data_IF_314108451213
#
_entry.id   IF_314108451213
#
_cell.length_a   1.000
_cell.length_b   1.000
_cell.length_c   1.000
_cell.angle_alpha   90.00
_cell.angle_beta   90.00
_cell.angle_gamma   90.00
#
_symmetry.space_group_name_H-M   'P 1'
#
loop_
_entity.id
_entity.type
_entity.pdbx_description
1 polymer ?
#
# COMPACT_ATOMS: atom_id res chain seq x y z
N UNK A 1 15.24 10.50 4.94
CA UNK A 1 14.62 9.52 5.24
C UNK A 1 15.11 8.32 5.57
N UNK A 2 16.24 7.68 5.66
CA UNK A 2 16.51 6.99 6.79
C UNK A 2 16.58 7.13 8.33
N UNK A 3 16.62 8.10 8.49
CA UNK A 3 16.54 8.62 9.82
C UNK A 3 15.36 8.37 10.64
N UNK A 4 14.38 8.27 10.05
CA UNK A 4 13.18 7.84 11.20
C UNK A 4 13.25 6.50 12.57
N UNK A 5 12.80 7.10 13.48
CA UNK A 5 12.89 6.38 14.75
C UNK A 5 11.60 6.78 15.49
N UNK A 6 10.41 5.97 14.86
CA UNK A 6 9.15 6.53 15.85
C UNK A 6 9.41 5.97 16.81
N UNK A 7 8.87 6.33 18.16
CA UNK A 7 8.27 6.40 19.59
C UNK A 7 6.99 5.28 19.87
N UNK A 8 7.64 4.00 19.39
CA UNK A 8 6.74 2.52 19.61
C UNK A 8 5.55 3.23 20.74
N UNK A 9 4.04 3.07 20.48
CA UNK A 9 3.24 3.05 21.19
C UNK A 9 2.65 4.29 21.83
N UNK A 10 3.76 5.65 21.40
CA UNK A 10 3.79 7.12 22.06
C UNK A 10 2.65 7.62 20.64
N UNK A 11 1.58 8.41 21.38
CA UNK A 11 1.33 9.87 20.05
C UNK A 11 2.80 10.76 19.57
N UNK A 12 2.30 10.81 18.28
CA UNK A 12 3.17 11.57 17.77
C UNK A 12 2.08 12.93 16.91
N UNK A 13 2.60 14.24 17.61
CA UNK A 13 1.85 14.86 16.57
C UNK A 13 2.31 15.70 15.38
N UNK A 14 1.49 14.94 14.02
CA UNK A 14 1.93 15.51 13.20
C UNK A 14 1.95 16.45 12.18
N UNK A 15 0.50 16.80 12.63
CA UNK A 15 0.05 18.39 12.13
C UNK A 15 -0.99 18.86 13.14
N UNK A 16 -1.68 19.81 13.30
CA UNK A 16 -2.94 20.13 13.84
C UNK A 16 -3.88 19.22 14.11
N UNK A 17 -4.48 18.36 13.10
CA UNK A 17 -5.47 17.88 13.19
C UNK A 17 -5.10 15.92 12.78
N UNK A 18 -3.47 15.82 12.89
CA UNK A 18 -3.02 14.59 12.48
C UNK A 18 -1.95 13.98 13.52
N UNK A 19 -2.43 13.28 13.94
CA UNK A 19 -1.47 12.53 15.23
C UNK A 19 -1.47 11.01 14.48
N UNK A 20 0.28 10.38 15.07
CA UNK A 20 0.20 8.93 14.60
C UNK A 20 0.88 8.26 15.75
N UNK A 21 0.68 6.87 15.62
CA UNK A 21 1.12 5.63 16.65
C UNK A 21 1.71 5.02 15.79
N UNK A 22 2.38 4.96 16.31
CA UNK A 22 3.49 3.52 15.48
C UNK A 22 3.38 2.11 15.94
N UNK A 23 3.06 1.37 15.18
CA UNK A 23 3.35 -0.17 16.26
C UNK A 23 4.19 -1.01 15.91
N UNK A 24 4.71 -1.67 17.08
CA UNK A 24 6.12 -2.26 17.07
C UNK A 24 6.37 -3.13 16.43
N UNK A 25 6.50 -3.35 15.31
CA UNK A 25 6.18 -4.35 13.65
C UNK A 25 7.43 -4.17 13.05
N UNK A 26 8.62 -3.75 13.24
CA UNK A 26 9.49 -3.73 11.99
C UNK A 26 9.85 -4.54 11.51
N UNK A 27 9.96 -4.67 10.18
CA UNK A 27 10.26 -6.04 9.02
C UNK A 27 10.86 -5.57 8.09
N UNK A 28 11.03 -6.46 7.00
CA UNK A 28 11.55 -6.09 5.52
C UNK A 28 10.74 -5.55 4.96
N UNK A 29 9.11 -5.24 5.26
CA UNK A 29 7.76 -4.98 4.31
C UNK A 29 7.06 -3.45 5.30
N UNK A 30 7.08 -3.47 6.43
CA UNK A 30 6.94 -2.72 7.51
C UNK A 30 7.66 -1.75 7.13
N UNK A 31 9.07 -1.49 7.01
CA UNK A 31 10.42 -0.83 7.57
C UNK A 31 10.74 -0.46 9.03
N UNK A 32 10.31 0.57 9.44
CA UNK A 32 10.24 0.81 11.06
C UNK A 32 9.17 -0.01 11.36
N UNK A 33 7.71 0.06 11.56
CA UNK A 33 6.74 -0.40 12.15
C UNK A 33 5.69 0.10 10.89
N UNK A 34 4.27 -0.33 11.50
CA UNK A 34 2.67 0.26 10.89
C UNK A 34 2.72 1.57 11.53
N UNK A 35 2.47 2.73 11.09
CA UNK A 35 2.13 4.19 10.92
C UNK A 35 0.21 4.39 11.28
N UNK A 36 -0.15 3.95 12.61
CA UNK A 36 -1.56 3.89 12.46
C UNK A 36 -1.79 5.56 12.79
N UNK A 37 -2.90 5.91 11.82
CA UNK A 37 -3.09 7.74 11.58
C UNK A 37 -4.40 7.94 12.54
N UNK A 38 -4.18 9.22 13.21
CA UNK A 38 -5.48 9.47 13.63
C UNK A 38 -5.67 10.94 13.69
N UNK A 39 -6.95 11.15 12.95
CA UNK A 39 -7.49 12.57 12.33
C UNK A 39 -8.53 13.11 13.45
N UNK A 40 -8.52 14.28 13.32
CA UNK A 40 -9.50 15.34 14.23
C UNK A 40 -8.98 15.26 15.88
N UNK A 41 -9.74 15.57 16.10
CA UNK A 41 -9.75 15.98 17.87
C UNK A 41 -11.71 16.11 18.26
N UNK A 42 -11.51 15.89 19.33
CA UNK A 42 -13.24 15.43 20.37
C UNK A 42 -13.62 13.89 19.54
N UNK A 43 -14.25 14.36 17.78
CA UNK A 43 -14.63 13.11 17.27
C UNK A 43 -13.45 12.72 15.95
N UNK A 44 -13.60 11.53 15.92
CA UNK A 44 -11.92 10.98 15.22
C UNK A 44 -11.76 10.12 14.43
N UNK A 45 -11.33 10.06 13.19
CA UNK A 45 -10.83 8.64 12.50
C UNK A 45 -9.88 8.32 12.61
N UNK A 46 -9.83 7.06 12.84
CA UNK A 46 -8.21 5.88 12.79
C UNK A 46 -8.40 5.60 11.39
N UNK A 47 -6.49 5.51 10.51
CA UNK A 47 -6.75 4.99 9.64
C UNK A 47 -5.56 4.31 9.81
N UNK A 48 -5.61 2.72 9.06
CA UNK A 48 -4.58 1.90 9.57
C UNK A 48 -4.55 1.03 10.95
N UNK A 49 -5.19 0.55 12.08
CA UNK A 49 -5.35 0.54 12.97
C UNK A 49 -4.07 -0.43 13.33
N UNK A 50 -3.28 -0.87 12.52
CA UNK A 50 -1.97 -1.93 12.38
C UNK A 50 -2.06 -3.15 12.53
N UNK A 51 -1.48 -4.37 12.93
CA UNK A 51 -1.63 -5.91 13.53
C UNK A 51 -2.23 -5.89 14.81
N UNK A 52 -2.75 -6.68 15.17
CA UNK A 52 -3.12 -7.49 16.50
C UNK A 52 -1.92 -8.17 17.66
N UNK A 53 -1.09 -6.53 18.03
CA UNK A 53 0.09 -6.24 19.10
C UNK A 53 -0.51 -5.76 20.19
N UNK A 54 -0.82 -6.44 21.45
CA UNK A 54 -1.35 -6.17 22.48
C UNK A 54 -0.82 -4.60 23.15
N UNK A 55 0.64 -4.21 22.94
CA UNK A 55 1.17 -3.11 23.43
C UNK A 55 0.72 -2.38 22.51
N UNK A 56 0.56 -2.31 21.26
CA UNK A 56 -0.20 -1.36 20.26
C UNK A 56 -1.40 -1.39 20.60
N UNK A 57 -2.55 -2.22 20.85
CA UNK A 57 -3.77 -2.14 21.32
C UNK A 57 -3.90 -1.10 22.01
N UNK A 58 -3.20 -1.52 23.06
CA UNK A 58 -3.34 -0.72 24.83
C UNK A 58 -2.76 0.68 24.66
N UNK A 59 -1.75 1.08 23.80
CA UNK A 59 -1.51 2.44 23.47
C UNK A 59 -2.73 3.19 22.76
N UNK A 60 -3.37 2.30 21.68
CA UNK A 60 -4.55 3.06 21.08
C UNK A 60 -5.22 3.17 21.75
N UNK A 61 -5.71 2.44 22.63
CA UNK A 61 -7.27 2.57 23.14
C UNK A 61 -6.86 3.26 24.56
N UNK A 62 -5.38 3.74 25.12
CA UNK A 62 -5.67 4.82 26.80
C UNK A 62 -5.25 5.74 25.99
N UNK A 63 -4.46 6.10 25.11
CA UNK A 63 -4.00 7.32 23.68
C UNK A 63 -5.49 8.02 23.70
N UNK A 64 -6.36 7.35 23.21
CA UNK A 64 -7.91 7.71 22.67
C UNK A 64 -9.18 8.04 23.98
N UNK A 65 -8.34 7.40 25.31
CA UNK A 65 -9.51 7.83 26.03
C UNK A 65 -9.68 9.78 26.07
N UNK A 66 -11.35 9.22 25.99
CA UNK A 66 -11.85 10.70 26.06
C UNK A 66 -12.46 11.46 24.64
N UNK A 67 -11.93 10.66 23.59
CA UNK A 67 -11.57 10.69 22.44
C UNK A 67 -13.39 10.26 21.97
N UNK A 68 -14.04 10.22 20.90
CA UNK A 68 -15.42 9.72 20.29
C UNK A 68 -14.90 9.32 19.20
N UNK A 69 -14.33 8.11 18.77
CA UNK A 69 -13.29 7.45 17.71
C UNK A 69 -14.59 6.96 17.07
N UNK A 70 -15.07 7.81 15.88
CA UNK A 70 -16.54 7.42 14.95
C UNK A 70 -16.17 6.18 13.66
N UNK A 71 -14.98 6.95 13.40
CA UNK A 71 -14.98 5.66 12.14
C UNK A 71 -13.38 4.95 12.34
N UNK A 72 -13.00 3.77 12.01
CA UNK A 72 -11.95 3.06 11.43
C UNK A 72 -11.60 3.36 10.16
N UNK A 73 -11.21 3.46 9.26
CA UNK A 73 -10.63 3.41 7.85
C UNK A 73 -9.17 2.41 7.77
N UNK A 74 -9.82 1.99 6.38
CA UNK A 74 -8.70 0.78 6.43
C UNK A 74 -8.50 0.72 5.13
N UNK A 75 -6.93 1.49 4.83
CA UNK A 75 -6.29 1.40 3.65
C UNK A 75 -6.41 0.23 2.53
N UNK A 76 -6.48 -0.97 3.37
CA UNK A 76 -6.22 -2.21 2.66
C UNK A 76 -5.88 -3.46 3.21
N UNK A 77 -6.30 -4.82 3.18
CA UNK A 77 -6.55 -6.00 3.92
C UNK A 77 -5.45 -6.70 4.31
N UNK A 78 -4.15 -5.71 3.87
CA UNK A 78 -2.63 -6.87 4.44
C UNK A 78 -2.46 -6.57 6.41
N UNK A 79 -2.08 -7.59 6.74
CA UNK A 79 -2.35 -7.99 8.29
C UNK A 79 -1.17 -7.22 9.29
N UNK A 80 -0.35 -6.15 8.76
CA UNK A 80 -0.17 -5.30 9.44
C UNK A 80 -1.00 -3.56 9.15
N UNK A 81 -2.10 -4.12 8.33
CA UNK A 81 -3.18 -2.60 8.33
C UNK A 81 -4.32 -2.87 9.21
N UNK A 82 -5.54 -4.16 8.33
CA UNK A 82 -6.64 -3.89 9.14
C UNK A 82 -6.22 -4.81 10.45
N UNK A 83 -5.80 -5.69 10.93
CA UNK A 83 -6.28 -6.89 12.12
C UNK A 83 -7.09 -6.21 13.47
N UNK A 84 -6.40 -4.94 13.67
CA UNK A 84 -6.72 -4.04 14.70
C UNK A 84 -7.77 -3.53 14.80
N UNK A 85 -8.63 -3.33 13.26
CA UNK A 85 -9.45 -2.87 13.08
C UNK A 85 -10.99 -3.23 13.86
N UNK A 86 -11.13 -4.48 13.96
CA UNK A 86 -12.18 -5.50 14.74
C UNK A 86 -12.34 -4.90 16.27
N UNK A 87 -11.00 -5.46 16.89
CA UNK A 87 -11.03 -5.64 18.20
C UNK A 87 -11.26 -3.98 18.93
N UNK A 88 -10.86 -3.15 18.14
CA UNK A 88 -10.93 -1.16 18.30
C UNK A 88 -12.24 -0.98 18.01
N UNK A 89 -12.98 -1.22 17.19
CA UNK A 89 -14.57 -1.02 16.70
C UNK A 89 -15.48 -1.64 17.49
N UNK A 90 -14.73 -2.83 18.18
CA UNK A 90 -15.97 -3.21 19.56
C UNK A 90 -15.67 -2.28 20.79
N UNK A 91 -14.23 -1.98 20.89
CA UNK A 91 -14.08 -1.24 22.47
C UNK A 91 -14.45 0.16 22.07
N UNK A 92 -14.53 0.80 21.40
CA UNK A 92 -14.79 2.28 21.30
C UNK A 92 -16.36 1.74 20.54
N UNK A 93 -17.31 1.36 19.97
CA UNK A 93 -18.63 1.08 19.51
C UNK A 93 -18.62 1.82 17.94
N UNK A 94 -17.10 1.72 17.13
CA UNK A 94 -17.76 2.09 15.72
C UNK A 94 -17.40 1.03 14.60
N UNK A 95 -17.68 2.16 13.57
CA UNK A 95 -17.89 0.75 11.85
C UNK A 95 -16.56 1.25 11.47
N UNK A 96 -16.16 0.09 10.93
CA UNK A 96 -15.34 -0.68 9.90
C UNK A 96 -15.43 0.43 8.20
N UNK A 97 -14.30 1.02 7.79
CA UNK A 97 -15.09 1.58 6.34
C UNK A 97 -13.53 0.64 5.58
N UNK A 98 -13.96 0.42 4.26
CA UNK A 98 -12.65 -0.01 3.45
C UNK A 98 -13.56 -0.40 2.33
N UNK A 99 -12.82 -0.78 1.37
CA UNK A 99 -13.06 -1.27 -0.27
C UNK A 99 -13.58 -3.02 -0.01
N UNK A 100 -14.13 -3.02 -1.14
CA UNK A 100 -14.59 -4.42 -1.09
C UNK A 100 -13.48 -5.32 -1.45
N UNK A 101 -13.79 -6.90 -0.58
CA UNK A 101 -12.31 -7.81 -0.90
C UNK A 101 -12.93 -8.92 -1.77
N UNK A 102 -14.68 -9.02 -1.84
CA UNK A 102 -15.29 -10.33 -2.97
C UNK A 102 -14.74 -10.42 -3.94
N UNK A 103 -13.66 -9.53 -4.48
CA UNK A 103 -13.21 -10.27 -6.15
C UNK A 103 -11.51 -10.19 -6.00
N UNK A 104 -10.96 -10.21 -4.60
CA UNK A 104 -9.98 -10.44 -4.49
C UNK A 104 -9.49 -12.03 -5.02
N UNK A 105 -8.45 -12.07 -5.69
CA UNK A 105 -7.36 -13.20 -5.93
C UNK A 105 -6.18 -13.71 -5.22
N UNK A 106 -5.97 -14.99 -4.79
CA UNK A 106 -5.56 -15.10 -3.80
C UNK A 106 -4.37 -16.60 -4.68
N UNK A 107 -3.15 -16.01 -4.39
CA UNK A 107 -1.80 -17.46 -4.89
C UNK A 107 -1.74 -18.13 -3.85
N UNK A 108 -1.25 -19.32 -3.98
CA UNK A 108 -0.87 -20.36 -2.81
C UNK A 108 0.48 -20.37 -2.65
N UNK A 109 0.76 -19.19 -3.31
CA UNK A 109 2.26 -18.81 -2.74
C UNK A 109 2.66 -18.14 -1.86
N UNK A 110 3.88 -18.31 -1.38
CA UNK A 110 4.34 -18.07 0.21
C UNK A 110 4.36 -16.27 0.16
N UNK A 111 4.77 -15.96 -1.18
CA UNK A 111 4.55 -14.06 -0.56
C UNK A 111 3.18 -13.74 -0.60
N UNK A 112 2.17 -14.48 -0.36
CA UNK A 112 0.47 -13.79 0.67
C UNK A 112 0.48 -13.86 2.12
N UNK A 113 1.99 -13.94 2.50
CA UNK A 113 2.20 -14.15 4.24
C UNK A 113 1.64 -12.64 4.45
N UNK A 114 0.67 -12.30 4.32
CA UNK A 114 0.26 -10.56 4.62
C UNK A 114 -1.41 -10.40 4.14
N UNK A 115 -1.95 -11.71 3.99
CA UNK A 115 -3.34 -10.98 3.81
C UNK A 115 -4.15 -11.35 5.00
N UNK A 116 -5.13 -10.54 5.65
CA UNK A 116 -6.15 -10.13 6.49
C UNK A 116 -7.73 -10.96 5.60
N UNK A 117 -7.92 -12.54 5.88
CA UNK A 117 -8.68 -13.09 4.96
C UNK A 117 -10.29 -12.76 5.55
N UNK A 118 -9.85 -12.71 7.41
CA UNK A 118 -11.17 -11.88 8.09
C UNK A 118 -11.53 -10.77 7.78
N UNK A 119 -10.78 -10.05 6.96
CA UNK A 119 -11.10 -8.44 7.08
C UNK A 119 -12.35 -8.78 6.36
N UNK A 120 -13.73 -7.31 7.03
CA UNK A 120 -15.34 -7.34 6.54
C UNK A 120 -15.16 -6.16 6.88
N UNK A 121 -15.23 -4.98 6.47
CA UNK A 121 -15.65 -3.69 6.77
C UNK A 121 -17.25 -3.98 6.63
N UNK A 122 -17.67 -2.79 7.76
CA UNK A 122 -19.31 -2.17 7.89
C UNK A 122 -19.37 -1.54 6.47
N UNK A 123 -18.87 -0.49 6.31
CA UNK A 123 -19.41 -0.05 5.14
C UNK A 123 -18.44 -0.01 3.72
N UNK A 124 -18.66 -0.13 2.80
CA UNK A 124 -18.24 -0.19 1.57
C UNK A 124 -17.87 1.11 1.49
N UNK A 125 -16.79 1.16 0.75
CA UNK A 125 -16.44 3.05 0.07
C UNK A 125 -16.30 2.27 -1.25
N UNK A 126 -16.00 3.58 -2.39
CA UNK A 126 -15.70 3.28 -3.59
C UNK A 126 -15.03 4.53 -3.90
N UNK A 127 -14.74 4.13 -5.17
CA UNK A 127 -13.72 5.61 -5.50
C UNK A 127 -14.59 7.82 -5.16
N UNK A 128 -14.06 8.34 -4.98
CA UNK A 128 -14.77 9.34 -4.37
C UNK A 128 -15.41 9.38 -3.10
N UNK A 129 -16.10 8.43 -2.63
CA UNK A 129 -17.20 8.84 -1.66
C UNK A 129 -16.02 9.31 0.01
N UNK A 130 -17.01 10.55 -0.10
CA UNK A 130 -16.74 11.55 0.98
C UNK A 130 -17.21 10.67 2.59
N UNK A 131 -15.81 10.99 3.38
CA UNK A 131 -16.60 10.45 4.59
C UNK A 131 -16.04 12.30 5.56
N UNK A 132 -17.45 12.18 6.54
CA UNK A 132 -17.53 13.57 7.31
C UNK A 132 -17.40 13.72 8.79
N UNK A 133 -16.47 14.05 9.63
CA UNK A 133 -16.86 14.33 10.89
C UNK A 133 -16.56 15.45 11.58
N UNK A 134 -16.40 15.36 12.47
CA UNK A 134 -16.53 16.83 13.54
C UNK A 134 -15.37 17.86 12.91
N UNK A 135 -14.99 18.51 12.37
CA UNK A 135 -13.88 19.27 11.54
C UNK A 135 -13.18 18.73 11.24
N UNK A 136 -13.08 17.43 10.31
CA UNK A 136 -12.36 17.10 9.33
C UNK A 136 -13.36 15.74 8.02
N UNK A 137 -12.66 16.24 6.97
CA UNK A 137 -13.57 15.55 6.22
C UNK A 137 -12.32 14.71 5.33
N UNK A 138 -12.44 13.93 4.81
CA UNK A 138 -11.74 12.57 3.70
C UNK A 138 -12.64 11.76 3.02
N UNK A 139 -11.89 12.23 1.62
CA UNK A 139 -12.12 11.60 0.95
C UNK A 139 -11.60 10.03 0.47
N UNK A 140 -12.30 9.37 -0.10
CA UNK A 140 -11.44 7.70 -0.90
C UNK A 140 -11.54 7.79 -1.82
N UNK A 141 -9.77 7.36 -2.20
CA UNK A 141 -8.83 7.59 -3.34
C UNK A 141 -8.87 6.20 -3.91
N UNK A 142 -10.07 5.59 -4.80
CA UNK A 142 -9.30 4.21 -4.98
C UNK A 142 -8.18 4.17 -5.96
N UNK A 143 -7.06 3.11 -5.73
CA UNK A 143 -5.54 3.04 -6.05
C UNK A 143 -4.67 1.77 -6.15
N UNK A 144 -6.05 0.63 -7.06
CA UNK A 144 -5.81 -0.60 -6.99
C UNK A 144 -4.38 -0.89 -7.58
N UNK A 145 -3.57 -1.86 -7.26
CA UNK A 145 -2.25 -2.13 -7.79
C UNK A 145 -1.29 -3.06 -7.33
N UNK A 146 -1.30 -2.20 -5.77
CA UNK A 146 -0.45 -3.34 -5.03
C UNK A 146 -1.37 -4.51 -4.66
N UNK A 147 -2.79 -4.22 -4.06
CA UNK A 147 -3.91 -5.00 -4.19
C UNK A 147 -5.21 -3.93 -4.77
N UNK A 148 -6.04 -4.47 -5.08
CA UNK A 148 -7.27 -4.42 -6.02
C UNK A 148 -7.99 -3.98 -5.03
N UNK A 149 -7.56 -4.19 -3.62
CA UNK A 149 -8.89 -3.43 -2.91
C UNK A 149 -8.52 -2.15 -2.18
N UNK A 150 -7.10 -1.47 -2.47
CA UNK A 150 -6.54 -0.52 -2.43
C UNK A 150 -7.02 0.77 -2.19
N UNK A 151 -7.49 1.59 -1.26
CA UNK A 151 -7.64 2.63 -0.99
C UNK A 151 -6.72 3.61 -0.40
N UNK A 152 -6.32 5.04 -1.22
CA UNK A 152 -5.42 6.06 -0.09
C UNK A 152 -6.63 7.27 0.31
N UNK A 153 -6.19 8.06 0.91
CA UNK A 153 -7.51 8.87 1.99
C UNK A 153 -6.99 10.09 1.63
N UNK A 154 -7.44 10.90 1.08
CA UNK A 154 -6.96 12.43 0.95
C UNK A 154 -8.37 12.88 2.06
N UNK A 155 -7.40 13.88 3.16
CA UNK A 155 -7.63 14.88 3.71
C UNK A 155 -7.69 16.08 3.37
N UNK A 156 -8.76 16.86 3.21
CA UNK A 156 -9.08 18.13 2.95
C UNK A 156 -8.66 19.02 3.07
N UNK A 157 -8.64 19.23 4.40
CA UNK A 157 -8.23 20.22 5.60
C UNK A 157 -7.07 21.12 5.37
N UNK A 158 -5.83 19.67 5.52
CA UNK A 158 -4.64 19.87 5.34
C UNK A 158 -4.12 19.83 4.55
N UNK A 159 -4.89 19.11 2.88
CA UNK A 159 -4.70 18.68 1.34
C UNK A 159 -3.49 17.86 1.48
N UNK A 160 -3.66 16.63 2.49
CA UNK A 160 -2.88 15.59 2.44
C UNK A 160 -3.15 14.62 2.10
N UNK A 161 -2.43 13.58 1.78
CA UNK A 161 -3.15 12.13 1.18
C UNK A 161 -2.43 10.91 2.18
N UNK A 162 -3.01 9.88 2.78
CA UNK A 162 -3.21 8.74 3.80
C UNK A 162 -2.57 8.24 2.01
N UNK A 163 -1.24 7.43 1.87
CA UNK A 163 -1.16 7.12 0.77
C UNK A 163 -1.20 4.93 0.83
N UNK A 164 -1.31 4.42 2.29
CA UNK A 164 -1.03 3.23 2.61
C UNK A 164 0.30 2.79 2.17
N UNK A 165 0.16 1.64 1.26
CA UNK A 165 0.96 0.91 0.44
C UNK A 165 1.01 0.43 -0.88
N UNK A 166 0.22 2.08 -1.44
CA UNK A 166 0.55 2.39 -3.23
C UNK A 166 1.52 3.56 -2.73
N UNK A 167 2.52 4.34 -2.21
CA UNK A 167 3.51 5.09 -1.97
C UNK A 167 3.83 5.06 -0.48
N UNK A 168 5.01 4.37 -0.18
CA UNK A 168 5.82 3.98 0.73
C UNK A 168 6.68 5.72 0.67
N UNK A 169 7.49 5.94 1.95
CA UNK A 169 8.40 6.78 1.84
C UNK A 169 9.93 6.79 1.76
N UNK A 170 9.90 5.63 1.29
CA UNK A 170 11.21 4.68 1.96
C UNK A 170 11.45 3.82 0.97
N UNK A 171 11.05 2.84 0.30
CA UNK A 171 11.14 2.31 -0.66
C UNK A 171 9.63 2.11 -2.03
N UNK A 172 10.05 1.50 -3.14
CA UNK A 172 8.57 0.86 -4.25
C UNK A 172 7.63 0.39 -3.72
N UNK A 173 7.03 0.20 -3.74
CA UNK A 173 5.68 -0.68 -3.33
C UNK A 173 6.05 -2.38 -4.14
N UNK A 174 5.57 -3.22 -3.38
CA UNK A 174 5.52 -4.61 -4.42
C UNK A 174 3.72 -4.80 -4.90
N UNK A 175 4.36 -5.32 -6.36
CA UNK A 175 3.05 -5.76 -7.03
C UNK A 175 2.96 -6.89 -7.41
N UNK A 176 2.19 -7.67 -6.72
CA UNK A 176 2.16 -9.28 -7.15
C UNK A 176 1.17 -10.06 -6.95
N UNK A 177 0.49 -10.25 -8.81
CA UNK A 177 -0.22 -10.95 -8.81
C UNK A 177 -0.81 -12.31 -8.36
N UNK A 178 -1.62 -12.31 -8.29
CA UNK A 178 -3.10 -12.30 -9.41
C UNK A 178 -3.92 -11.20 -8.75
N UNK A 179 -3.72 -10.55 -7.13
CA UNK A 179 -4.55 -9.43 -7.10
C UNK A 179 -3.77 -8.03 -7.13
N UNK A 180 -2.44 -8.42 -7.04
CA UNK A 180 -1.94 -7.24 -7.67
C UNK A 180 -1.55 -6.96 -8.90
N UNK A 181 -1.58 -5.79 -9.42
CA UNK A 181 -1.54 -5.27 -11.02
C UNK A 181 -0.83 -4.13 -11.49
N UNK A 182 0.13 -4.40 -12.29
CA UNK A 182 1.30 -3.37 -12.55
C UNK A 182 0.19 -2.33 -13.39
N UNK A 183 -0.37 -2.43 -14.24
CA UNK A 183 -1.65 -1.84 -15.12
C UNK A 183 -2.09 -0.81 -14.05
N UNK A 184 -2.95 -1.47 -13.12
CA UNK A 184 -3.71 -0.65 -12.59
C UNK A 184 -2.98 0.18 -11.32
N UNK A 185 -1.52 -0.30 -11.23
CA UNK A 185 -0.49 0.49 -9.78
C UNK A 185 -0.19 1.47 -11.06
N UNK A 186 0.01 1.28 -12.17
CA UNK A 186 0.62 2.48 -13.33
C UNK A 186 -0.31 3.56 -13.39
N UNK A 187 -1.98 3.05 -13.80
CA UNK A 187 -2.92 4.12 -13.62
C UNK A 187 -3.46 5.00 -12.41
N UNK A 188 -3.24 4.44 -11.87
CA UNK A 188 -3.12 4.84 -10.10
C UNK A 188 -2.18 6.29 -9.46
N UNK A 189 -0.90 5.79 -10.08
CA UNK A 189 0.36 6.80 -10.01
C UNK A 189 -0.01 7.81 -11.28
N UNK A 190 -0.41 7.67 -12.64
CA UNK A 190 -0.91 8.24 -12.82
C UNK A 190 -2.25 9.41 -12.79
N UNK A 191 -3.13 8.64 -11.91
CA UNK A 191 -4.43 9.72 -10.95
C UNK A 191 -3.55 10.57 -9.89
N UNK A 192 -2.50 9.63 -9.03
CA UNK A 192 -1.92 10.59 -8.51
C UNK A 192 -1.37 11.90 -8.39
N UNK A 193 -0.86 11.55 -9.92
CA UNK A 193 0.25 12.78 -10.34
C UNK A 193 -0.66 13.85 -10.64
N UNK A 194 -2.09 13.64 -11.01
CA UNK A 194 -2.89 15.06 -11.51
C UNK A 194 -3.73 15.36 -10.14
N UNK A 195 -3.49 14.54 -9.29
CA UNK A 195 -4.25 15.35 -7.82
C UNK A 195 -3.09 16.67 -7.26
N UNK A 196 -3.53 17.64 -6.68
CA UNK A 196 -3.01 19.04 -6.07
C UNK A 196 -2.83 18.69 -4.57
N UNK A 197 -2.64 17.31 -3.93
CA UNK A 197 -2.31 17.37 -2.68
C UNK A 197 -0.98 17.71 -2.10
N UNK A 198 -0.79 18.39 -1.04
CA UNK A 198 0.14 19.16 -0.83
C UNK A 198 1.53 18.26 0.14
N UNK A 199 1.18 17.19 0.40
CA UNK A 199 1.91 16.38 1.71
C UNK A 199 1.06 15.02 1.71
N UNK A 200 2.03 13.84 0.96
CA UNK A 200 1.34 12.49 1.75
C UNK A 200 1.99 11.74 3.02
N UNK A 201 1.27 11.51 3.83
CA UNK A 201 1.33 10.65 4.76
C UNK A 201 1.17 8.99 4.36
N UNK A 202 2.37 8.48 3.85
CA UNK A 202 2.56 6.97 3.98
C UNK A 202 2.25 5.97 5.25
N UNK A 203 1.71 4.67 5.05
CA UNK A 203 2.03 3.83 6.47
C UNK A 203 3.24 3.75 6.88
N UNK A 204 4.07 3.47 6.60
CA UNK A 204 5.23 2.98 6.80
C UNK A 204 6.53 4.26 6.44
N UNK A 205 7.44 4.43 7.04
CA UNK A 205 8.74 5.75 7.43
C UNK A 205 7.93 7.29 7.44
N UNK A 206 8.70 7.90 6.76
CA UNK A 206 8.29 9.80 7.01
C UNK A 206 7.61 10.14 5.86
N UNK A 207 7.02 11.23 6.14
CA UNK A 207 5.95 12.08 5.28
C UNK A 207 6.51 12.22 4.09
N UNK A 208 6.04 12.59 2.80
CA UNK A 208 6.52 13.19 1.56
C UNK A 208 5.91 14.75 1.00
N UNK A 209 6.97 15.90 0.98
CA UNK A 209 6.07 17.19 0.94
C UNK A 209 6.67 17.43 -0.21
N UNK A 210 7.05 16.29 -1.23
CA UNK A 210 6.65 16.90 -2.78
C UNK A 210 6.18 15.58 -3.70
N UNK A 211 4.77 15.61 -3.36
CA UNK A 211 4.22 14.33 -3.68
C UNK A 211 4.32 14.06 -5.39
N UNK A 212 3.69 14.76 -5.84
CA UNK A 212 3.65 15.08 -7.94
C UNK A 212 5.24 14.67 -8.29
N UNK A 213 6.41 15.52 -7.32
CA UNK A 213 7.81 14.95 -7.94
C UNK A 213 8.07 13.66 -7.86
N UNK A 214 7.78 12.98 -6.17
CA UNK A 214 8.04 11.60 -5.58
C UNK A 214 6.86 10.64 -6.75
N UNK A 215 6.13 10.73 -7.06
CA UNK A 215 4.83 9.96 -7.45
C UNK A 215 5.65 9.88 -8.70
N UNK A 216 6.15 10.90 -9.57
CA UNK A 216 6.04 11.29 -10.64
C UNK A 216 7.79 10.15 -10.93
N UNK A 217 8.40 10.34 -9.94
CA UNK A 217 9.85 9.28 -10.21
C UNK A 217 9.65 7.95 -10.00
N UNK A 218 8.83 7.24 -9.21
CA UNK A 218 8.27 6.07 -9.10
C UNK A 218 7.55 5.28 -10.63
N UNK A 219 6.37 6.59 -10.65
CA UNK A 219 6.42 5.90 -12.39
C UNK A 219 7.42 5.95 -13.36
N UNK A 220 8.60 6.75 -13.93
CA UNK A 220 9.37 6.87 -13.83
C UNK A 220 10.67 5.43 -14.20
N UNK A 221 10.52 5.68 -12.68
CA UNK A 221 11.28 4.12 -12.47
C UNK A 221 10.56 2.76 -12.60
N UNK A 222 9.70 2.79 -12.78
CA UNK A 222 8.41 1.83 -13.37
C UNK A 222 8.97 1.43 -15.05
N UNK A 223 8.57 2.53 -15.62
CA UNK A 223 8.52 2.40 -16.71
C UNK A 223 10.19 2.15 -17.53
N UNK A 224 11.19 2.60 -16.82
CA UNK A 224 12.62 2.13 -16.95
C UNK A 224 12.56 0.37 -16.79
N UNK A 225 12.01 0.04 -15.59
CA UNK A 225 12.18 -0.91 -15.52
C UNK A 225 11.34 -1.78 -16.14
N UNK A 226 10.55 -1.43 -17.15
CA UNK A 226 9.52 -2.28 -18.56
C UNK A 226 10.78 -2.40 -19.45
N UNK A 227 11.30 -1.32 -19.46
CA UNK A 227 12.38 -1.68 -20.56
C UNK A 227 13.90 -2.01 -20.94
N UNK A 228 14.09 -2.47 -19.56
CA UNK A 228 15.37 -3.09 -18.53
C UNK A 228 14.66 -4.63 -19.37
N UNK A 229 13.70 -5.13 -18.65
CA UNK A 229 12.57 -6.44 -18.83
C UNK A 229 13.05 -6.65 -19.89
N UNK A 230 12.33 -5.90 -20.80
CA UNK A 230 11.91 -6.27 -22.35
C UNK A 230 13.40 -6.03 -23.41
N UNK A 231 14.76 -5.34 -22.71
CA UNK A 231 15.94 -5.83 -23.66
C UNK A 231 16.65 -6.51 -22.64
N UNK A 232 16.12 -7.45 -21.29
CA UNK A 232 16.40 -8.77 -21.02
C UNK A 232 16.05 -10.29 -22.02
N UNK A 233 14.66 -10.53 -22.26
CA UNK A 233 14.16 -10.63 -23.11
C UNK A 233 14.75 -11.00 -24.44
N UNK A 234 14.87 -9.66 -25.14
CA UNK A 234 15.69 -9.39 -26.30
C UNK A 234 17.43 -9.94 -26.40
N UNK A 235 17.30 -10.24 -25.41
CA UNK A 235 18.90 -10.89 -25.20
C UNK A 235 19.08 -12.46 -24.77
N UNK A 236 17.57 -12.91 -25.20
CA UNK A 236 17.12 -14.61 -24.63
C UNK A 236 17.48 -14.75 -23.31
N UNK A 237 17.26 -14.16 -22.36
CA UNK A 237 16.45 -14.18 -20.91
C UNK A 237 15.17 -14.37 -20.70
N UNK A 238 14.61 -15.50 -21.37
CA UNK A 238 13.10 -15.83 -21.27
C UNK A 238 12.51 -16.48 -20.22
N UNK A 239 13.48 -16.66 -18.76
CA UNK A 239 12.56 -16.78 -17.48
C UNK A 239 13.11 -15.93 -16.44
N UNK A 240 11.64 -15.44 -15.92
CA UNK A 240 11.84 -14.84 -14.24
C UNK A 240 13.02 -14.83 -13.84
N UNK A 241 13.64 -15.73 -13.53
CA UNK A 241 15.12 -16.08 -12.78
C UNK A 241 15.94 -15.29 -13.36
N UNK A 242 16.25 -15.65 -14.53
CA UNK A 242 17.54 -15.57 -15.93
C UNK A 242 16.90 -13.93 -16.16
N UNK A 243 15.76 -13.20 -15.74
CA UNK A 243 15.61 -11.52 -15.94
C UNK A 243 15.85 -11.37 -14.42
N UNK A 244 15.55 -11.87 -13.64
CA UNK A 244 16.24 -11.15 -11.93
C UNK A 244 17.30 -11.26 -12.15
N UNK A 245 18.62 -12.16 -12.44
CA UNK A 245 19.87 -12.07 -12.17
C UNK A 245 20.39 -10.92 -12.73
N UNK A 246 19.69 -10.60 -13.87
CA UNK A 246 20.27 -9.89 -14.71
C UNK A 246 19.91 -7.92 -14.50
N UNK A 247 18.75 -8.24 -13.75
CA UNK A 247 17.89 -6.82 -12.90
C UNK A 247 18.65 -6.49 -11.91
N UNK A 248 19.09 -7.06 -11.28
CA UNK A 248 19.27 -7.18 -9.64
C UNK A 248 20.52 -8.33 -9.03
N UNK A 249 21.68 -8.18 -9.82
CA UNK A 249 22.86 -9.01 -9.52
C UNK A 249 23.34 -9.37 -8.02
N UNK A 250 22.94 -8.19 -7.34
CA UNK A 250 23.12 -7.97 -6.20
C UNK A 250 22.34 -8.41 -4.76
N UNK A 251 20.92 -8.48 -5.22
CA UNK A 251 19.38 -8.42 -4.09
C UNK A 251 19.83 -9.42 -3.57
N UNK A 252 20.11 -9.45 -2.02
CA UNK A 252 19.88 -10.40 -0.94
C UNK A 252 18.31 -11.51 -1.40
N UNK A 253 19.08 -13.06 -1.28
CA UNK A 253 18.15 -14.13 -2.12
C UNK A 253 16.72 -13.60 -1.25
N UNK A 254 16.67 -13.37 0.34
CA UNK A 254 15.90 -13.34 0.71
C UNK A 254 14.57 -12.18 0.19
N UNK A 255 14.90 -11.69 -0.77
CA UNK A 255 13.87 -10.36 -1.54
C UNK A 255 13.76 -10.96 -2.60
N UNK A 256 14.35 -11.97 -3.43
CA UNK A 256 14.24 -12.43 -4.44
C UNK A 256 12.66 -12.84 -5.11
N UNK A 257 11.78 -13.90 -4.23
CA UNK A 257 10.60 -13.92 -4.22
C UNK A 257 9.40 -13.20 -4.76
N UNK A 258 10.01 -11.72 -3.72
CA UNK A 258 9.18 -10.16 -3.81
C UNK A 258 9.55 -9.70 -5.09
N UNK A 259 10.64 -9.67 -5.45
CA UNK A 259 11.47 -9.07 -6.81
C UNK A 259 10.69 -10.03 -7.88
N UNK A 260 10.69 -11.27 -8.11
CA UNK A 260 10.08 -12.34 -9.38
C UNK A 260 8.89 -12.14 -9.50
N UNK A 261 7.88 -12.11 -8.28
CA UNK A 261 6.43 -11.20 -8.71
C UNK A 261 6.46 -10.12 -8.98
N UNK A 262 7.19 -9.09 -8.50
CA UNK A 262 7.18 -7.48 -9.14
C UNK A 262 7.23 -7.85 -10.58
N UNK A 263 8.49 -8.76 -11.04
CA UNK A 263 9.06 -9.09 -12.84
C UNK A 263 8.44 -9.56 -13.23
N UNK A 264 6.78 -10.62 -12.30
CA UNK A 264 5.86 -11.30 -13.10
C UNK A 264 4.90 -10.09 -13.78
N UNK A 265 4.74 -9.30 -12.56
CA UNK A 265 3.42 -8.04 -12.75
C UNK A 265 3.67 -7.61 -14.14
N UNK A 266 5.16 -6.71 -14.10
CA UNK A 266 5.74 -6.16 -15.29
C UNK A 266 5.38 -7.14 -16.35
N UNK A 267 5.98 -8.20 -16.51
CA UNK A 267 5.78 -9.24 -17.60
C UNK A 267 4.28 -9.16 -18.02
N UNK A 268 3.30 -9.91 -17.20
CA UNK A 268 1.59 -9.30 -17.39
C UNK A 268 1.18 -8.19 -18.18
N UNK A 269 1.83 -7.29 -17.88
CA UNK A 269 1.36 -6.03 -18.33
C UNK A 269 2.21 -6.07 -19.64
N UNK A 270 3.47 -6.06 -19.91
CA UNK A 270 4.02 -5.90 -21.40
C UNK A 270 3.65 -7.02 -22.28
N UNK A 271 3.35 -8.35 -21.72
CA UNK A 271 2.15 -8.84 -22.67
C UNK A 271 0.39 -8.77 -22.87
N UNK A 272 -0.40 -8.27 -22.04
CA UNK A 272 -1.06 -6.96 -22.19
C UNK A 272 -0.74 -6.22 -23.40
N UNK A 273 0.34 -5.27 -23.47
CA UNK A 273 0.23 -4.59 -23.78
C UNK A 273 1.24 -4.83 -25.63
N UNK A 274 1.15 -6.12 -25.23
CA UNK A 274 1.93 -6.57 -26.82
C UNK A 274 3.15 -6.75 -27.32
N UNK A 275 3.84 -6.02 -26.17
CA UNK A 275 5.48 -5.44 -26.21
C UNK A 275 6.62 -7.26 -25.87
N UNK A 276 5.82 -7.86 -25.52
CA UNK A 276 6.52 -9.25 -25.08
C UNK A 276 5.34 -10.52 -25.13
N UNK A 277 5.60 -11.73 -26.03
CA UNK A 277 4.73 -12.82 -25.73
C UNK A 277 5.53 -13.77 -24.84
N UNK A 278 4.66 -15.00 -24.14
CA UNK A 278 4.92 -15.97 -23.35
C UNK A 278 3.88 -17.03 -24.18
N UNK A 279 4.37 -18.40 -23.93
CA UNK A 279 3.83 -19.61 -23.57
C UNK A 279 2.62 -19.56 -23.14
N UNK A 280 1.46 -19.83 -23.74
CA UNK A 280 -0.03 -19.52 -23.10
C UNK A 280 -0.15 -18.27 -22.35
N UNK A 281 -0.95 -18.33 -20.68
CA UNK A 281 -1.28 -17.33 -19.94
C UNK A 281 0.24 -17.33 -19.13
N UNK A 282 0.49 -15.57 -18.85
CA UNK A 282 1.69 -15.45 -18.24
C UNK A 282 1.75 -15.86 -16.82
N UNK A 283 2.75 -16.22 -16.66
CA UNK A 283 3.02 -17.13 -15.02
C UNK A 283 4.34 -17.06 -14.41
N UNK A 284 4.49 -17.71 -13.42
CA UNK A 284 6.16 -17.84 -12.65
C UNK A 284 6.99 -19.13 -13.76
N UNK A 285 6.27 -19.83 -14.45
CA UNK A 285 6.76 -20.63 -15.30
C UNK A 285 6.37 -20.12 -16.56
N UNK A 286 5.82 -19.24 -16.94
CA UNK A 286 6.36 -18.77 -18.56
C UNK A 286 7.44 -19.04 -18.97
N UNK A 287 7.94 -19.33 -20.26
CA UNK A 287 8.74 -18.50 -21.21
C UNK A 287 8.22 -17.46 -21.85
N UNK A 288 9.44 -16.25 -21.80
CA UNK A 288 9.17 -14.87 -22.14
C UNK A 288 9.79 -14.71 -23.61
N UNK A 289 9.13 -13.83 -24.69
CA UNK A 289 9.95 -13.57 -25.85
C UNK A 289 9.33 -12.48 -26.39
N UNK A 290 10.55 -11.41 -27.10
CA UNK A 290 10.17 -10.50 -27.73
C UNK A 290 9.02 -10.70 -28.79
N UNK A 291 7.87 -9.91 -28.81
CA UNK A 291 6.82 -10.13 -30.19
C UNK A 291 7.43 -9.25 -31.20
N UNK A 292 7.84 -10.27 -32.55
CA UNK A 292 7.76 -10.08 -33.68
C UNK A 292 7.21 -9.01 -34.22
#
# INVERSE_FOLDING_TARGET
>A
MNDFSPPYGEIEDISPLIRRITAPNPAPYTFKGTGTYIVGHGEIAIIDPGPIIPSHLDALKSSLEGETVSHILITHNHKDHSPAAKPLANHFGCEIYGFDVGSQQHADVIAEEGIDKDFKPNQLLKDGDIINGEGWTIEAVHTPGHLSNHLCFAFAEEKALFTGDHIMGWSTTIVSPPDGNMTDYMNSLEKLIERDDEIYYPTHGTYIEKPHRFVSNILRHRLVREKTIIKAVGAGLNEIPQILAKIYPMLPSKLHIAAERTILAHLIRLVELGEVDCDGKASEKSTYSIKS
#
